data_IF_660258288078
#
_entry.id   IF_660258288078
#
_cell.length_a   1.000
_cell.length_b   1.000
_cell.length_c   1.000
_cell.angle_alpha   90.00
_cell.angle_beta   90.00
_cell.angle_gamma   90.00
#
_symmetry.space_group_name_H-M   'P 1'
#
loop_
_entity.id
_entity.type
_entity.pdbx_description
1 polymer ?
#
# COMPACT_ATOMS: atom_id res chain seq x y z
N UNK A 1 12.61 15.82 -19.47
CA UNK A 1 13.33 15.56 -19.59
C UNK A 1 14.46 15.80 -20.34
N UNK A 2 14.72 15.90 -21.82
CA UNK A 2 15.85 15.95 -22.46
C UNK A 2 15.58 17.77 -22.59
N UNK A 3 14.27 18.07 -22.31
CA UNK A 3 14.74 19.86 -22.34
C UNK A 3 14.44 20.10 -20.87
N UNK A 4 14.90 20.16 -19.59
CA UNK A 4 15.06 20.37 -18.88
C UNK A 4 15.96 20.56 -18.12
N UNK A 5 16.47 21.43 -17.76
CA UNK A 5 17.86 21.59 -16.63
C UNK A 5 18.71 20.29 -15.97
N UNK A 6 20.00 20.24 -16.38
CA UNK A 6 20.94 19.23 -15.94
C UNK A 6 20.69 18.68 -14.70
N UNK A 7 20.84 19.78 -13.71
CA UNK A 7 20.19 19.49 -12.05
C UNK A 7 18.86 19.54 -11.72
N UNK A 8 17.90 20.06 -12.70
CA UNK A 8 16.53 18.62 -12.45
C UNK A 8 16.29 17.62 -12.49
N UNK A 9 17.07 16.75 -13.78
CA UNK A 9 16.90 15.89 -14.14
C UNK A 9 18.07 15.02 -13.69
N UNK A 10 18.85 15.18 -12.79
CA UNK A 10 19.33 14.56 -12.24
C UNK A 10 18.51 14.32 -10.70
N UNK A 11 18.45 14.99 -10.29
CA UNK A 11 16.98 15.19 -8.89
C UNK A 11 16.20 14.16 -8.74
N UNK A 12 15.38 14.52 -10.11
CA UNK A 12 14.47 13.46 -10.52
C UNK A 12 14.97 12.49 -10.51
N UNK A 13 16.16 11.48 -10.95
CA UNK A 13 16.23 10.64 -11.33
C UNK A 13 17.25 9.94 -9.93
N UNK A 14 17.40 11.05 -8.85
CA UNK A 14 18.15 10.55 -7.60
C UNK A 14 16.58 10.25 -6.50
N UNK A 15 15.60 11.25 -6.50
CA UNK A 15 14.15 10.68 -5.92
C UNK A 15 13.62 9.51 -7.23
N UNK A 16 13.66 8.97 -7.85
CA UNK A 16 13.58 7.82 -8.26
C UNK A 16 13.79 6.81 -7.44
N UNK A 17 15.39 6.51 -7.38
CA UNK A 17 16.35 5.53 -6.92
C UNK A 17 15.50 5.62 -5.57
N UNK A 18 15.88 6.85 -4.83
CA UNK A 18 15.78 6.74 -3.68
C UNK A 18 13.64 6.13 -3.43
N UNK A 19 13.16 6.47 -3.64
CA UNK A 19 12.16 6.02 -3.52
C UNK A 19 11.84 4.28 -3.76
N UNK A 20 12.61 4.04 -4.87
CA UNK A 20 12.72 2.58 -5.21
C UNK A 20 13.20 1.63 -3.71
N UNK A 21 14.55 2.33 -3.43
CA UNK A 21 15.04 1.74 -1.74
C UNK A 21 14.35 2.21 -0.60
N UNK A 22 13.43 2.93 -0.49
CA UNK A 22 13.26 3.34 0.80
C UNK A 22 11.84 2.99 0.82
N UNK A 23 10.67 3.07 0.05
CA UNK A 23 9.02 2.27 -0.07
C UNK A 23 9.14 1.03 -0.16
N UNK A 24 8.80 0.54 0.91
CA UNK A 24 8.21 -0.97 1.24
C UNK A 24 7.24 -0.98 1.70
N UNK A 25 6.09 -1.90 1.64
CA UNK A 25 4.88 -2.16 2.03
C UNK A 25 4.81 -2.35 3.74
N UNK A 26 3.95 -1.66 4.13
CA UNK A 26 3.96 -2.04 5.88
C UNK A 26 3.40 -3.59 6.27
N UNK A 27 4.43 -3.85 7.24
CA UNK A 27 4.30 -4.73 7.80
C UNK A 27 2.91 -5.36 7.95
N UNK A 28 2.12 -4.40 8.81
CA UNK A 28 0.88 -4.78 9.35
C UNK A 28 -0.79 -4.56 8.44
N UNK A 29 -0.16 -3.71 7.48
CA UNK A 29 -1.37 -3.94 6.01
C UNK A 29 -0.70 -3.76 4.88
N UNK A 30 0.23 -3.87 4.25
CA UNK A 30 0.60 -3.65 3.05
C UNK A 30 0.94 -2.35 2.32
N UNK A 31 0.09 -1.50 2.91
CA UNK A 31 0.62 -0.20 2.51
C UNK A 31 1.46 0.18 2.17
N UNK A 32 2.23 0.65 1.24
CA UNK A 32 3.38 1.14 0.77
C UNK A 32 3.84 2.57 1.53
N UNK A 33 4.78 2.73 1.96
CA UNK A 33 5.22 3.54 3.41
C UNK A 33 6.72 3.52 3.46
N UNK A 34 7.80 4.59 3.91
CA UNK A 34 9.07 4.77 4.08
C UNK A 34 9.12 4.33 5.72
N UNK A 35 7.88 4.33 6.47
CA UNK A 35 8.05 3.91 7.72
C UNK A 35 7.49 2.95 8.36
N UNK A 36 7.66 2.46 9.21
CA UNK A 36 6.86 0.55 9.33
C UNK A 36 6.57 0.56 10.79
N UNK A 37 5.57 0.50 11.24
CA UNK A 37 4.57 0.58 10.75
C UNK A 37 4.15 1.93 10.38
N UNK A 38 3.25 1.65 9.19
CA UNK A 38 2.38 3.46 8.30
C UNK A 38 2.08 4.39 9.19
N UNK A 39 1.76 5.29 8.55
CA UNK A 39 1.07 6.50 9.47
C UNK A 39 -0.59 6.00 9.73
N UNK A 40 -0.67 5.46 8.75
CA UNK A 40 -2.32 4.65 8.81
C UNK A 40 -2.59 3.86 10.41
N UNK A 41 -1.56 3.08 10.51
CA UNK A 41 -1.88 1.91 11.41
C UNK A 41 -1.50 2.30 12.60
N UNK A 42 -0.40 3.18 12.98
CA UNK A 42 0.32 4.01 13.83
C UNK A 42 -1.38 5.41 14.27
N UNK A 43 -2.07 5.60 13.69
CA UNK A 43 -3.56 6.40 14.18
C UNK A 43 -4.51 5.72 15.17
N UNK A 44 -4.57 5.76 16.33
CA UNK A 44 -5.28 4.86 17.45
C UNK A 44 -6.76 5.63 17.36
N UNK A 45 -6.73 6.74 16.73
CA UNK A 45 -8.04 7.22 16.23
C UNK A 45 -9.37 5.92 15.06
N UNK A 46 -8.36 5.61 14.91
CA UNK A 46 -9.12 4.53 13.71
C UNK A 46 -10.24 3.57 14.44
N UNK A 47 -11.27 3.20 13.51
CA UNK A 47 -12.11 1.99 13.82
C UNK A 47 -11.72 1.03 13.81
N UNK A 48 -11.27 -0.03 14.49
CA UNK A 48 -10.81 -1.38 14.69
C UNK A 48 -12.01 -2.19 14.17
N UNK A 49 -12.61 -2.05 14.55
CA UNK A 49 -14.48 -2.68 14.15
C UNK A 49 -14.32 -3.22 12.65
N UNK A 50 -13.82 -1.94 11.50
CA UNK A 50 -13.77 -1.83 10.30
C UNK A 50 -12.42 -1.79 9.73
N UNK A 51 -12.95 -3.02 8.48
CA UNK A 51 -11.42 -3.45 7.64
C UNK A 51 -11.62 -3.30 6.36
N UNK A 52 -10.96 -2.12 5.70
CA UNK A 52 -10.82 -2.08 3.96
C UNK A 52 -9.96 -2.64 3.26
N UNK A 53 -10.36 -4.06 2.38
CA UNK A 53 -9.24 -4.57 1.60
C UNK A 53 -9.28 -3.74 0.19
N UNK A 54 -8.21 -3.82 0.06
CA UNK A 54 -7.95 -3.02 -1.11
C UNK A 54 -6.91 -3.67 -2.08
N UNK A 55 -6.25 -3.79 -3.23
CA UNK A 55 -5.68 -4.46 -4.67
C UNK A 55 -4.28 -3.93 -3.91
N UNK A 56 -3.88 -2.23 -4.55
CA UNK A 56 -3.15 -1.41 -4.41
C UNK A 56 -3.10 -0.25 -3.45
N UNK A 57 -1.90 0.43 -3.53
CA UNK A 57 -2.10 1.88 -2.28
C UNK A 57 -2.55 2.61 -2.95
N UNK A 58 -2.74 3.21 -4.21
CA UNK A 58 -3.65 4.11 -4.84
C UNK A 58 -4.75 4.14 -4.12
N UNK A 59 -5.33 2.44 -4.22
CA UNK A 59 -6.98 2.45 -4.16
C UNK A 59 -7.39 3.63 -2.39
N UNK A 60 -6.44 2.66 -1.45
CA UNK A 60 -6.39 3.29 -0.37
C UNK A 60 -6.50 4.90 -0.05
N UNK A 61 -5.05 5.70 -1.00
CA UNK A 61 -5.45 7.07 -0.73
C UNK A 61 -7.15 7.51 -1.42
N UNK A 62 -7.58 6.95 -2.48
CA UNK A 62 -8.56 7.38 -3.17
C UNK A 62 -10.14 7.49 -1.92
N UNK A 63 -9.84 5.96 -1.50
CA UNK A 63 -10.78 5.69 -0.35
C UNK A 63 -10.49 6.69 1.22
N UNK A 64 -9.83 6.91 1.59
CA UNK A 64 -9.32 7.98 2.36
C UNK A 64 -9.59 9.21 2.26
N UNK A 65 -9.13 9.69 1.00
CA UNK A 65 -10.06 11.01 0.84
C UNK A 65 -11.51 11.35 0.67
N UNK A 66 -12.30 10.19 0.75
CA UNK A 66 -13.90 9.61 0.79
C UNK A 66 -13.92 10.37 2.95
N UNK A 67 -12.92 10.26 3.39
CA UNK A 67 -13.44 10.24 4.94
C UNK A 67 -13.27 9.11 5.54
N UNK A 68 -13.05 7.95 4.83
CA UNK A 68 -13.17 6.56 5.94
C UNK A 68 -11.81 6.76 7.16
N UNK A 69 -12.85 5.94 7.99
CA UNK A 69 -11.87 5.72 9.50
C UNK A 69 -11.40 4.43 10.10
N UNK A 70 -11.89 3.03 9.16
CA UNK A 70 -11.54 1.95 9.43
C UNK A 70 -9.75 1.45 8.98
N UNK A 71 -9.37 0.53 9.22
CA UNK A 71 -8.38 0.13 8.82
C UNK A 71 -7.80 -0.09 8.02
N UNK A 72 -6.85 -0.57 7.31
CA UNK A 72 -6.69 -1.07 5.70
C UNK A 72 -6.08 -2.16 5.44
N UNK A 73 -6.41 -3.03 4.62
CA UNK A 73 -5.39 -4.05 4.45
C UNK A 73 -5.02 -4.13 2.67
N UNK A 74 -3.59 -4.42 2.64
CA UNK A 74 -3.50 -4.28 0.39
C UNK A 74 -2.75 -4.97 0.31
N UNK A 75 -3.33 -5.99 -0.82
CA UNK A 75 -3.20 -6.95 -1.27
C UNK A 75 -1.61 -7.11 -1.83
N UNK A 76 -1.38 -6.21 -3.00
CA UNK A 76 -0.03 -5.58 -3.46
C UNK A 76 0.08 -7.15 -4.64
N UNK A 77 -0.61 -7.69 -5.12
CA UNK A 77 -0.79 -8.64 -5.77
C UNK A 77 -1.67 -8.64 -6.82
N UNK A 78 -1.67 -8.68 -8.30
CA UNK A 78 -2.64 -9.07 -9.17
C UNK A 78 -3.39 -10.24 -9.59
N UNK A 79 -4.48 -10.39 -9.55
CA UNK A 79 -5.33 -11.59 -10.08
C UNK A 79 -5.99 -11.40 -10.99
N UNK A 80 -5.78 -12.03 -11.84
CA UNK A 80 -7.12 -11.85 -12.94
C UNK A 80 -7.90 -12.89 -13.53
N UNK A 81 -9.17 -12.65 -13.17
CA UNK A 81 -10.77 -13.64 -14.15
C UNK A 81 -10.01 -14.40 -15.03
N UNK A 82 -9.51 -13.64 -15.85
CA UNK A 82 -9.48 -14.54 -17.13
C UNK A 82 -7.60 -14.17 -17.37
N UNK A 83 -6.48 -15.73 -17.01
CA UNK A 83 -5.32 -14.79 -16.81
C UNK A 83 -4.45 -15.97 -16.52
N UNK A 84 -2.96 -16.24 -16.62
CA UNK A 84 -2.06 -17.89 -16.32
C UNK A 84 -2.00 -17.27 -14.32
N UNK A 85 -2.48 -16.59 -13.54
CA UNK A 85 -2.23 -16.62 -12.04
C UNK A 85 -4.03 -15.98 -11.84
N UNK A 86 -4.46 -17.26 -10.78
CA UNK A 86 -5.93 -17.53 -10.31
C UNK A 86 -5.23 -16.77 -8.74
N UNK A 87 -6.74 -16.85 -8.32
CA UNK A 87 -7.11 -16.43 -7.15
C UNK A 87 -6.56 -17.68 -6.05
N UNK A 88 -6.06 -18.69 -6.59
CA UNK A 88 -5.80 -19.31 -5.16
C UNK A 88 -3.34 -19.62 -4.88
N UNK A 89 -3.32 -18.24 -6.16
CA UNK A 89 -2.25 -17.64 -5.97
C UNK A 89 -1.81 -17.14 -4.84
N UNK A 90 -3.05 -16.20 -4.31
CA UNK A 90 -2.92 -14.98 -3.32
C UNK A 90 -2.77 -15.86 -2.34
N UNK A 91 -2.10 -15.74 -1.24
CA UNK A 91 -1.64 -16.02 0.10
C UNK A 91 -2.59 -15.17 1.19
N UNK A 92 -3.81 -15.23 1.61
CA UNK A 92 -4.37 -15.02 2.38
C UNK A 92 -4.54 -14.68 4.18
N UNK A 93 -3.17 -15.76 4.04
CA UNK A 93 -3.15 -16.01 5.43
C UNK A 93 -2.89 -14.70 6.81
N UNK A 94 -2.08 -13.92 6.09
CA UNK A 94 -1.80 -12.63 6.90
C UNK A 94 -3.20 -11.75 7.20
N UNK A 95 -4.34 -11.44 6.20
CA UNK A 95 -5.40 -10.98 5.88
C UNK A 95 -6.44 -11.99 7.18
N UNK A 96 -6.46 -13.04 7.08
CA UNK A 96 -7.21 -13.82 8.15
C UNK A 96 -6.76 -13.71 9.38
N UNK A 97 -5.38 -13.53 9.54
CA UNK A 97 -5.26 -13.16 10.90
C UNK A 97 -5.43 -12.20 11.85
N UNK A 98 -5.44 -11.01 10.36
CA UNK A 98 -5.86 -9.83 10.93
C UNK A 98 -7.63 -9.87 11.43
N UNK A 99 -7.75 -10.23 10.56
CA UNK A 99 -9.48 -10.07 10.72
C UNK A 99 -9.81 -11.34 12.10
N UNK A 100 -8.99 -12.15 12.59
CA UNK A 100 -9.10 -13.04 13.83
C UNK A 100 -8.36 -13.11 14.71
N UNK A 101 -7.18 -11.54 14.72
CA UNK A 101 -7.02 -10.81 15.69
C UNK A 101 -7.59 -10.00 16.32
N UNK A 102 -9.01 -9.43 16.23
CA UNK A 102 -9.66 -8.28 16.13
C UNK A 102 -11.06 -8.83 16.93
#
# INVERSE_FOLDING_TARGET
>A
LLKTPEPQARALAEAIIQARTTVRPCSQCGYLTESDPCVICRDLTRDTTLLCVAEEASDVMAIERSGYRGQYYVINKEFKLMGDRSLEDLDFSALLSKISGG
#
